data_IF_528558890074
#
_entry.id   IF_528558890074
#
_cell.length_a   1.000
_cell.length_b   1.000
_cell.length_c   1.000
_cell.angle_alpha   90.00
_cell.angle_beta   90.00
_cell.angle_gamma   90.00
#
_symmetry.space_group_name_H-M   'P 1'
#
loop_
_entity.id
_entity.type
_entity.pdbx_description
1 polymer ?
#
# COMPACT_ATOMS: atom_id res chain seq x y z
N UNK A 1 -7.68 12.80 26.78
CA UNK A 1 -7.81 13.13 26.03
C UNK A 1 -8.24 12.09 24.77
N UNK A 2 -8.49 12.71 23.69
CA UNK A 2 -8.65 11.90 22.33
C UNK A 2 -7.90 10.91 21.81
N UNK A 3 -6.60 10.96 21.97
CA UNK A 3 -5.54 10.67 21.86
C UNK A 3 -5.20 9.04 22.98
N UNK A 4 -5.69 9.48 24.41
CA UNK A 4 -5.39 8.15 25.44
C UNK A 4 -6.50 7.66 25.35
N UNK A 5 -7.69 7.77 24.58
CA UNK A 5 -8.67 6.57 24.23
C UNK A 5 -8.38 5.87 23.44
N UNK A 6 -7.36 6.16 21.94
CA UNK A 6 -6.98 5.76 20.96
C UNK A 6 -5.50 4.95 20.87
N UNK A 7 -5.00 5.34 22.09
CA UNK A 7 -3.18 4.75 22.69
C UNK A 7 -3.10 2.92 22.73
N UNK A 8 -4.16 2.58 22.88
CA UNK A 8 -4.28 1.28 23.27
C UNK A 8 -4.31 0.64 21.88
N UNK A 9 -4.47 1.23 20.62
CA UNK A 9 -5.17 0.04 19.33
C UNK A 9 -3.76 0.42 18.39
N UNK A 10 -2.65 1.07 18.71
CA UNK A 10 -1.71 0.89 17.79
C UNK A 10 -0.94 1.75 17.83
N UNK A 11 -0.01 2.06 16.81
CA UNK A 11 0.96 3.37 16.43
C UNK A 11 -0.52 4.58 16.17
N UNK A 12 -0.35 5.75 17.33
CA UNK A 12 -0.92 6.64 16.67
C UNK A 12 -0.45 7.94 15.89
N UNK A 13 -0.96 8.09 14.74
CA UNK A 13 -0.83 9.48 13.47
C UNK A 13 -1.15 10.77 14.15
N UNK A 14 -0.85 12.00 14.41
CA UNK A 14 -1.49 12.72 14.96
C UNK A 14 -1.22 13.79 13.53
N UNK A 15 -1.73 13.78 12.80
CA UNK A 15 -1.63 15.19 11.89
C UNK A 15 -1.98 16.59 11.91
N UNK A 16 -1.33 17.78 11.63
CA UNK A 16 -1.56 18.62 11.81
C UNK A 16 -3.01 19.80 10.95
N UNK A 17 -2.52 19.02 9.37
CA UNK A 17 -3.47 19.35 8.67
C UNK A 17 -4.56 18.39 7.62
N UNK A 18 -5.88 19.18 7.72
CA UNK A 18 -6.40 18.34 6.68
C UNK A 18 -6.21 17.64 5.70
N UNK A 19 -5.11 18.54 5.04
CA UNK A 19 -4.43 17.77 3.35
C UNK A 19 -3.54 16.58 4.26
N UNK A 20 -3.02 16.94 5.11
CA UNK A 20 -1.92 14.97 5.70
C UNK A 20 -2.81 14.40 5.82
N UNK A 21 -4.37 14.29 6.38
CA UNK A 21 -5.14 13.35 6.44
C UNK A 21 -5.92 12.90 5.30
N UNK A 22 -5.81 13.80 4.42
CA UNK A 22 -6.06 13.14 2.79
C UNK A 22 -5.60 12.73 2.34
N UNK A 23 -4.04 12.95 2.22
CA UNK A 23 -2.60 12.07 1.96
C UNK A 23 -2.55 10.91 2.29
N UNK A 24 -2.91 10.81 4.14
CA UNK A 24 -2.71 9.25 4.58
C UNK A 24 -3.91 8.63 4.25
N UNK A 25 -4.97 9.00 3.68
CA UNK A 25 -6.80 8.70 3.24
C UNK A 25 -6.44 8.08 2.13
N UNK A 26 -5.36 8.58 1.07
CA UNK A 26 -5.05 8.44 -0.35
C UNK A 26 -4.09 6.93 -0.54
N UNK A 27 -2.78 7.51 0.22
CA UNK A 27 -1.91 6.15 0.84
C UNK A 27 -2.51 4.76 0.86
N UNK A 28 -3.82 4.79 2.06
CA UNK A 28 -4.30 3.70 2.70
C UNK A 28 -5.11 3.00 1.35
N UNK A 29 -5.35 3.31 0.36
CA UNK A 29 -6.34 2.70 -0.68
C UNK A 29 -5.13 1.67 -1.01
N UNK A 30 -3.94 1.36 -1.22
CA UNK A 30 -2.95 0.84 -1.71
C UNK A 30 -3.48 -0.77 -0.92
N UNK A 31 -4.05 -0.93 0.42
CA UNK A 31 -4.21 -2.04 1.14
C UNK A 31 -4.73 -2.73 0.21
N UNK A 32 -5.90 -2.99 -0.68
CA UNK A 32 -6.09 -4.02 -2.25
C UNK A 32 -5.02 -4.03 -2.99
N UNK A 33 -4.42 -3.39 -2.96
CA UNK A 33 -3.27 -3.71 -4.43
C UNK A 33 -2.32 -4.15 -3.77
N UNK A 34 -2.34 -4.05 -2.90
CA UNK A 34 -0.92 -4.90 -1.61
C UNK A 34 -1.44 -6.64 -1.26
N UNK A 35 -2.63 -6.82 -0.93
CA UNK A 35 -3.18 -8.07 -1.40
C UNK A 35 -3.63 -8.83 -2.43
N UNK A 36 -3.57 -8.39 -3.36
CA UNK A 36 -2.91 -8.64 -4.93
C UNK A 36 -2.13 -8.94 -5.41
N UNK A 37 -0.83 -8.27 -5.22
CA UNK A 37 0.54 -8.38 -5.07
C UNK A 37 1.04 -9.57 -4.65
N UNK A 38 0.11 -10.18 -3.39
CA UNK A 38 0.71 -11.13 -2.34
C UNK A 38 -0.12 -12.55 -3.02
N UNK A 39 -1.64 -11.86 -3.80
CA UNK A 39 -2.34 -13.49 -4.13
C UNK A 39 -1.12 -14.16 -5.83
N UNK A 40 -1.07 -12.93 -6.28
CA UNK A 40 -0.16 -12.88 -7.49
C UNK A 40 1.42 -13.91 -7.15
N UNK A 41 1.88 -13.70 -5.93
CA UNK A 41 3.23 -14.45 -5.51
C UNK A 41 2.22 -15.85 -5.20
N UNK A 42 1.40 -16.14 -4.54
CA UNK A 42 0.96 -17.67 -4.06
C UNK A 42 0.61 -18.14 -5.14
N UNK A 43 -0.40 -17.73 -6.30
CA UNK A 43 -0.40 -18.18 -7.52
C UNK A 43 0.88 -18.51 -8.22
N UNK A 44 1.95 -18.11 -8.69
CA UNK A 44 2.85 -18.18 -9.21
C UNK A 44 3.90 -19.68 -8.04
N UNK A 45 3.33 -19.35 -6.75
CA UNK A 45 4.17 -21.03 -6.45
C UNK A 45 3.05 -22.21 -6.62
N UNK A 46 2.00 -21.88 -6.14
CA UNK A 46 0.77 -22.98 -6.56
C UNK A 46 1.21 -23.21 -8.09
N UNK A 47 1.07 -22.41 -8.97
CA UNK A 47 1.57 -23.28 -10.28
C UNK A 47 2.92 -23.86 -10.42
N UNK A 48 3.62 -24.45 -9.60
CA UNK A 48 4.97 -24.75 -9.26
C UNK A 48 4.86 -25.93 -8.30
N UNK A 49 3.39 -26.68 -8.36
CA UNK A 49 2.94 -27.79 -7.03
C UNK A 49 3.07 -27.57 -5.98
N UNK A 50 3.56 -26.32 -5.44
CA UNK A 50 3.15 -25.68 -3.90
C UNK A 50 1.82 -25.95 -3.37
N UNK A 51 1.61 -26.62 -2.60
CA UNK A 51 0.27 -26.73 -1.87
C UNK A 51 -0.67 -25.64 -1.58
N UNK A 52 -1.51 -24.54 -1.72
CA UNK A 52 -2.25 -23.88 -1.29
C UNK A 52 -2.16 -23.04 0.15
N UNK A 53 -2.61 -24.06 0.84
CA UNK A 53 -2.32 -23.68 2.24
C UNK A 53 -0.64 -22.99 2.56
N UNK A 54 0.28 -24.20 2.41
CA UNK A 54 1.97 -23.74 2.48
C UNK A 54 2.43 -22.36 1.30
N UNK A 55 2.08 -21.84 0.36
CA UNK A 55 2.50 -21.31 -0.77
C UNK A 55 1.60 -19.58 0.12
N UNK A 56 0.24 -19.62 0.35
CA UNK A 56 -0.71 -18.50 1.12
C UNK A 56 0.30 -18.55 2.56
N UNK A 57 0.70 -19.14 3.40
CA UNK A 57 1.33 -18.95 4.69
C UNK A 57 3.17 -18.51 4.58
N UNK A 58 3.25 -19.13 3.68
CA UNK A 58 4.92 -18.61 3.33
C UNK A 58 4.68 -16.79 3.09
N UNK A 59 3.99 -16.85 1.48
CA UNK A 59 3.82 -15.07 1.02
C UNK A 59 3.64 -14.32 2.43
N UNK A 60 2.41 -14.67 3.47
CA UNK A 60 2.13 -13.74 3.92
C UNK A 60 2.75 -13.29 4.98
N UNK A 61 3.67 -14.83 6.03
CA UNK A 61 4.76 -14.56 7.24
C UNK A 61 5.86 -13.64 6.38
N UNK A 62 6.23 -13.66 5.01
CA UNK A 62 7.16 -12.95 5.13
C UNK A 62 6.96 -11.98 4.71
N UNK A 63 6.02 -11.08 4.02
CA UNK A 63 5.38 -9.90 3.93
C UNK A 63 5.07 -9.10 5.75
N UNK A 64 4.61 -9.77 6.51
CA UNK A 64 4.55 -10.01 7.81
C UNK A 64 6.33 -9.43 9.00
N UNK A 65 7.28 -10.26 8.30
CA UNK A 65 8.42 -10.26 8.93
C UNK A 65 9.05 -9.05 8.17
N UNK A 66 8.99 -8.79 6.99
CA UNK A 66 9.14 -7.42 6.67
C UNK A 66 8.79 -6.12 6.80
N UNK A 67 7.39 -5.94 7.04
CA UNK A 67 6.72 -5.14 7.88
C UNK A 67 7.12 -4.96 9.39
N UNK A 68 7.48 -6.34 10.17
CA UNK A 68 7.85 -5.61 11.43
C UNK A 68 9.78 -5.33 11.30
N UNK A 69 10.39 -5.76 10.82
CA UNK A 69 11.68 -5.31 10.61
C UNK A 69 11.74 -3.57 10.84
N UNK A 70 11.20 -3.04 9.26
CA UNK A 70 10.42 -2.09 9.11
C UNK A 70 10.19 -0.86 9.89
N UNK A 71 9.34 -1.25 10.58
CA UNK A 71 9.27 -0.94 11.67
C UNK A 71 9.84 -0.91 12.96
N UNK A 72 10.58 -1.85 13.02
CA UNK A 72 12.03 -1.62 13.99
C UNK A 72 12.67 -0.44 13.73
N UNK A 73 12.97 -0.66 12.44
CA UNK A 73 14.19 0.15 12.02
C UNK A 73 14.01 1.62 12.22
N UNK A 74 12.74 1.62 11.87
CA UNK A 74 12.02 2.95 11.58
C UNK A 74 12.17 3.59 13.58
N UNK A 75 11.77 2.75 14.27
CA UNK A 75 11.68 3.36 15.76
C UNK A 75 13.15 3.18 16.19
N UNK A 76 14.28 2.88 15.76
CA UNK A 76 15.48 2.91 16.14
C UNK A 76 16.02 4.80 15.01
N UNK A 77 15.69 5.44 14.32
CA UNK A 77 15.77 6.24 13.81
C UNK A 77 16.20 6.21 12.66
N UNK A 78 16.18 4.86 11.68
CA UNK A 78 17.00 4.98 10.93
C UNK A 78 16.42 4.39 9.59
N UNK A 79 16.57 4.47 8.20
CA UNK A 79 16.00 4.76 7.16
C UNK A 79 16.33 2.93 6.98
N UNK A 80 14.74 2.24 5.86
CA UNK A 80 15.40 1.25 5.22
C UNK A 80 15.32 1.22 4.13
N UNK A 81 16.82 0.68 3.98
CA UNK A 81 17.59 1.11 2.64
C UNK A 81 17.55 -0.68 2.04
N UNK A 82 16.62 -0.61 0.79
CA UNK A 82 16.47 -2.22 0.31
C UNK A 82 18.16 -2.74 0.23
N UNK A 83 18.87 -2.24 -0.15
CA UNK A 83 20.31 -2.54 -0.69
C UNK A 83 20.85 -3.02 0.51
N UNK A 84 20.57 -3.42 1.72
CA UNK A 84 20.90 -4.22 2.86
C UNK A 84 20.47 -5.11 3.11
N UNK A 85 19.27 -5.74 2.18
CA UNK A 85 18.58 -7.07 2.64
C UNK A 85 19.23 -7.67 1.46
N UNK A 86 20.03 -7.30 0.61
CA UNK A 86 20.32 -8.41 -0.77
C UNK A 86 21.85 -8.79 -0.61
N UNK A 87 22.21 -9.53 -1.61
CA UNK A 87 23.58 -9.71 -1.90
C UNK A 87 23.97 -9.48 -3.41
N UNK A 88 25.05 -8.97 -3.48
CA UNK A 88 25.85 -8.75 -4.92
C UNK A 88 25.34 -9.57 -5.44
N UNK A 89 25.04 -9.64 -7.05
CA UNK A 89 24.29 -10.70 -7.87
C UNK A 89 23.05 -11.38 -7.74
N UNK A 90 22.56 -11.60 -5.87
CA UNK A 90 21.88 -12.28 -5.58
C UNK A 90 19.85 -11.83 -6.03
N UNK A 91 19.47 -13.11 -5.78
CA UNK A 91 17.85 -13.01 -6.40
C UNK A 91 16.96 -11.57 -6.11
N UNK A 92 17.51 -11.28 -4.64
CA UNK A 92 16.41 -9.93 -4.19
C UNK A 92 16.94 -8.49 -5.15
N UNK A 93 18.47 -8.14 -5.29
CA UNK A 93 19.13 -7.58 -6.30
C UNK A 93 18.37 -7.54 -7.41
N UNK A 94 18.77 -8.84 -7.87
CA UNK A 94 18.15 -9.07 -9.36
C UNK A 94 16.80 -8.42 -9.46
N UNK A 95 15.79 -9.17 -8.56
CA UNK A 95 14.18 -8.50 -8.52
C UNK A 95 14.33 -7.06 -8.68
N UNK A 96 14.70 -6.30 -7.31
CA UNK A 96 14.68 -5.30 -7.39
C UNK A 96 15.10 -4.34 -8.74
N UNK A 97 16.39 -4.55 -9.49
CA UNK A 97 16.82 -4.08 -10.33
C UNK A 97 15.82 -4.22 -11.78
N UNK A 98 15.48 -5.59 -11.71
CA UNK A 98 14.55 -5.60 -12.55
C UNK A 98 13.31 -4.82 -12.94
N UNK A 99 12.66 -5.10 -11.43
CA UNK A 99 11.33 -4.09 -11.33
C UNK A 99 11.46 -2.83 -11.72
N UNK A 100 12.50 -1.83 -11.03
CA UNK A 100 12.92 -0.75 -11.50
C UNK A 100 13.05 -0.68 -13.13
N UNK A 101 14.30 -1.17 -13.35
CA UNK A 101 14.12 -1.21 -15.10
C UNK A 101 13.12 -1.26 -15.37
N UNK A 102 12.15 -1.69 -15.42
CA UNK A 102 10.60 -1.82 -16.16
C UNK A 102 9.57 -0.35 -15.69
N UNK A 103 10.16 0.00 -14.82
CA UNK A 103 9.51 1.65 -13.94
C UNK A 103 8.35 0.92 -13.55
N UNK A 104 8.14 -0.36 -12.41
CA UNK A 104 7.18 -0.72 -11.51
C UNK A 104 6.91 0.32 -10.40
N UNK A 105 8.14 0.82 -9.79
CA UNK A 105 7.97 1.58 -8.81
C UNK A 105 7.22 2.86 -9.25
N UNK A 106 7.85 3.41 -10.47
CA UNK A 106 7.30 4.32 -10.37
C UNK A 106 5.64 4.79 -10.93
N UNK A 107 5.13 3.67 -11.28
CA UNK A 107 3.78 3.42 -11.42
C UNK A 107 2.75 3.38 -10.20
N UNK A 108 3.31 2.63 -8.80
CA UNK A 108 2.58 3.32 -7.55
C UNK A 108 2.36 4.65 -7.09
N UNK A 109 3.55 5.55 -7.73
CA UNK A 109 3.58 6.97 -7.61
C UNK A 109 2.69 7.21 -8.74
N UNK A 110 2.06 6.79 -9.88
CA UNK A 110 1.28 7.11 -11.07
C UNK A 110 -0.03 6.88 -10.35
N UNK A 111 -0.12 5.54 -9.56
CA UNK A 111 -1.52 5.19 -9.38
C UNK A 111 -1.92 6.01 -8.09
N UNK A 112 -1.10 6.50 -7.22
CA UNK A 112 -1.53 7.37 -6.20
C UNK A 112 -1.82 8.39 -6.61
N UNK A 113 -1.46 8.87 -7.86
CA UNK A 113 -2.09 10.09 -7.79
C UNK A 113 -3.38 10.50 -9.01
N UNK A 114 -3.74 9.17 -9.36
CA UNK A 114 -5.03 8.43 -10.02
C UNK A 114 -6.24 8.33 -8.79
N UNK A 115 -5.66 7.82 -7.86
CA UNK A 115 -6.63 7.81 -7.13
C UNK A 115 -6.58 8.94 -6.28
N UNK A 116 -6.06 10.23 -5.97
CA UNK A 116 -6.11 11.30 -5.35
C UNK A 116 -7.22 11.97 -6.21
N UNK A 117 -7.01 12.29 -7.88
CA UNK A 117 -8.07 13.16 -8.54
C UNK A 117 -8.97 12.22 -8.42
N UNK A 118 -9.35 10.54 -8.19
CA UNK A 118 -10.61 9.81 -8.08
C UNK A 118 -11.32 10.26 -6.59
N UNK A 119 -10.23 10.73 -5.44
CA UNK A 119 -11.04 11.14 -4.22
C UNK A 119 -11.71 12.80 -4.54
N UNK A 120 -11.14 13.14 -5.13
CA UNK A 120 -11.46 14.91 -5.30
C UNK A 120 -12.98 14.66 -5.89
N UNK A 121 -13.27 13.68 -6.83
CA UNK A 121 -14.51 13.50 -7.56
C UNK A 121 -15.49 12.90 -6.56
N UNK A 122 -14.90 12.14 -5.40
CA UNK A 122 -16.05 11.58 -4.34
C UNK A 122 -16.32 13.03 -3.80
N UNK A 123 -15.81 13.63 -3.33
CA UNK A 123 -16.18 14.83 -2.32
C UNK A 123 -16.67 16.00 -3.20
N UNK A 124 -16.54 16.00 -4.43
CA UNK A 124 -16.95 17.09 -5.35
C UNK A 124 -18.69 17.30 -5.15
N UNK A 125 -19.33 18.46 -5.06
CA UNK A 125 -20.73 18.44 -4.59
C UNK A 125 -21.45 18.12 -6.00
N UNK A 126 -22.50 16.96 -5.65
CA UNK A 126 -22.90 16.16 -6.32
C UNK A 126 -24.17 17.57 -7.48
N UNK A 127 -24.11 17.17 -8.76
CA UNK A 127 -24.94 18.12 -9.78
C UNK A 127 -26.29 18.29 -9.00
N UNK A 128 -27.12 19.65 -9.47
CA UNK A 128 -28.42 19.45 -9.11
C UNK A 128 -29.11 18.90 -9.92
N UNK A 129 -29.81 18.50 -9.28
CA UNK A 129 -31.06 17.63 -10.00
C UNK A 129 -32.00 18.45 -11.22
N UNK A 130 -32.18 17.71 -12.23
CA UNK A 130 -32.81 18.83 -13.20
C UNK A 130 -33.78 19.22 -13.13
N UNK A 131 -34.14 20.27 -13.55
CA UNK A 131 -35.52 20.49 -13.14
C UNK A 131 -36.32 19.49 -14.17
N UNK A 132 -37.47 19.11 -12.96
CA UNK A 132 -38.76 18.78 -13.31
C UNK A 132 -39.34 19.09 -15.04
N UNK A 133 -39.67 18.35 -16.33
CA UNK A 133 -39.90 18.89 -17.52
C UNK A 133 -41.03 19.08 -17.27
N UNK A 134 -41.74 20.16 -17.38
CA UNK A 134 -42.96 21.05 -17.46
C UNK A 134 -43.68 19.94 -18.12
N UNK A 135 -44.89 19.52 -17.69
CA UNK A 135 -45.83 18.80 -18.77
C UNK A 135 -46.00 19.48 -19.39
N UNK A 136 -46.52 18.50 -20.84
CA UNK A 136 -47.14 19.65 -22.18
C UNK A 136 -48.77 19.82 -22.04
#
# INVERSE_FOLDING_TARGET
>A
MVEDLFGGLGDLIVVDTESDLHAIGIASAMMSTHYELQNRMIAWLEARGMAPEAAAAYVRSMFEGLAAVAIETGRAGEAVVPAHHETKGGLNEYGRLHLTGIGWFDEIARALDGIAAHAEKLTAPKPAPKPDAKPA
#
